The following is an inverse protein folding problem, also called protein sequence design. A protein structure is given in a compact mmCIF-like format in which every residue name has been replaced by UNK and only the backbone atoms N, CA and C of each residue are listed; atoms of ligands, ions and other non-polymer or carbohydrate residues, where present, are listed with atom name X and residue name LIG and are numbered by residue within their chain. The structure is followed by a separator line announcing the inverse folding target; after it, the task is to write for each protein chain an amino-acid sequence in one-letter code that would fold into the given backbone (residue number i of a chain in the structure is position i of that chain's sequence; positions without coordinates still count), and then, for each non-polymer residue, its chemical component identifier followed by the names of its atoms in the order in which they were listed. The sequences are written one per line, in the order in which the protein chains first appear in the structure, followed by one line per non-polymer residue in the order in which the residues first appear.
data_IF_160208867569
#
_entry.id   IF_160208867569
#
_cell.length_a   1.000
_cell.length_b   1.000
_cell.length_c   1.000
_cell.angle_alpha   90.00
_cell.angle_beta   90.00
_cell.angle_gamma   90.00
#
_symmetry.space_group_name_H-M   'P 1'
#
loop_
_entity.id
_entity.type
_entity.pdbx_description
1 polymer ?
#
# COMPACT_ATOMS: atom_id res chain seq x y z
N UNK A 1 10.62 -11.32 -10.42
CA UNK A 1 10.85 -9.66 -9.36
C UNK A 1 9.52 -9.29 -9.21
N UNK A 2 8.63 -9.90 -9.41
CA UNK A 2 7.21 -10.34 -8.24
C UNK A 2 6.98 -9.99 -7.49
N UNK A 3 8.04 -10.95 -6.37
CA UNK A 3 7.62 -11.06 -4.74
C UNK A 3 8.49 -9.54 -4.55
N UNK A 4 9.35 -9.19 -4.89
CA UNK A 4 9.66 -7.59 -4.29
C UNK A 4 8.65 -6.35 -5.05
N UNK A 5 7.80 -6.60 -5.73
CA UNK A 5 7.18 -5.55 -6.52
C UNK A 5 5.74 -5.74 -5.31
N UNK A 6 5.25 -7.10 -5.07
CA UNK A 6 4.60 -7.13 -3.41
C UNK A 6 4.81 -7.06 -2.21
N UNK A 7 6.19 -6.78 -2.03
CA UNK A 7 6.85 -6.23 -0.89
C UNK A 7 6.66 -4.75 -0.67
N UNK A 8 6.97 -4.12 -1.84
CA UNK A 8 7.34 -2.35 -2.25
C UNK A 8 5.48 -2.02 -1.97
N UNK A 9 4.78 -2.51 -2.63
CA UNK A 9 3.09 -2.01 -2.65
C UNK A 9 2.71 -2.26 -1.00
N UNK A 10 2.92 -3.28 -0.36
CA UNK A 10 3.04 -3.75 0.92
C UNK A 10 2.99 -2.01 1.86
N UNK A 11 4.45 -2.46 1.83
CA UNK A 11 5.08 -1.45 2.90
C UNK A 11 4.52 0.56 2.33
N UNK A 12 4.47 0.45 1.01
CA UNK A 12 3.97 1.97 0.56
C UNK A 12 2.77 2.20 0.94
N UNK A 13 1.62 0.93 0.99
CA UNK A 13 0.38 1.40 1.10
C UNK A 13 0.16 1.17 3.22
N UNK A 14 1.10 0.49 4.01
CA UNK A 14 1.14 0.88 5.52
C UNK A 14 1.57 1.76 5.51
N UNK A 15 2.65 2.50 5.17
CA UNK A 15 2.99 4.00 5.47
C UNK A 15 2.05 4.83 5.05
N UNK A 16 1.34 5.22 3.78
CA UNK A 16 0.49 5.68 3.62
C UNK A 16 -1.03 5.47 4.65
N UNK A 17 -1.34 4.66 5.60
CA UNK A 17 -2.28 4.21 6.42
C UNK A 17 -1.92 4.63 7.91
N UNK A 18 -1.02 4.53 8.05
CA UNK A 18 -0.30 5.03 9.14
C UNK A 18 -0.35 6.63 9.11
N UNK A 19 -0.47 7.03 8.11
CA UNK A 19 -1.14 8.83 7.70
C UNK A 19 -2.27 9.04 8.33
N UNK A 20 -3.10 8.18 8.53
CA UNK A 20 -4.33 7.99 9.02
C UNK A 20 -4.88 8.52 10.03
N UNK A 21 -5.62 9.72 9.85
CA UNK A 21 -6.15 10.52 11.22
C UNK A 21 -5.65 11.94 11.78
N UNK A 22 -4.46 11.53 12.30
CA UNK A 22 -4.01 13.09 12.55
C UNK A 22 -2.89 13.71 12.52
N UNK A 23 -1.92 13.27 11.33
CA UNK A 23 -0.30 13.67 11.26
C UNK A 23 -0.15 14.22 10.00
N UNK A 24 -0.19 15.25 9.70
CA UNK A 24 0.62 15.91 8.35
C UNK A 24 2.10 15.52 7.87
N UNK A 25 2.51 14.40 8.45
CA UNK A 25 4.26 14.25 8.31
C UNK A 25 4.47 13.34 6.84
N UNK A 26 4.73 14.69 6.20
CA UNK A 26 5.22 14.79 4.47
C UNK A 26 6.03 13.80 4.36
N UNK A 27 7.13 13.57 5.32
CA UNK A 27 8.26 12.77 5.23
C UNK A 27 7.88 11.16 5.08
N UNK A 28 6.55 10.23 5.88
CA UNK A 28 5.94 9.46 5.47
C UNK A 28 5.25 9.22 4.16
N UNK A 29 4.58 10.79 3.52
CA UNK A 29 3.69 10.68 2.17
C UNK A 29 4.98 10.38 1.40
N UNK A 30 6.28 11.28 0.78
CA UNK A 30 7.24 10.94 0.08
C UNK A 30 7.60 9.54 -0.03
N UNK A 31 7.81 8.88 1.59
CA UNK A 31 8.45 7.96 1.22
C UNK A 31 7.27 6.62 0.85
N UNK A 32 6.45 7.27 0.96
CA UNK A 32 5.05 5.81 0.47
C UNK A 32 4.85 6.45 -0.67
N UNK A 33 4.70 7.37 -1.55
CA UNK A 33 4.86 7.55 -3.20
C UNK A 33 6.24 7.33 -3.51
N UNK A 34 7.10 6.98 -3.22
CA UNK A 34 8.37 6.21 -4.06
C UNK A 34 8.12 4.37 -3.77
N UNK A 35 7.65 4.24 -2.73
CA UNK A 35 7.35 2.92 -2.90
C UNK A 35 6.56 2.34 -3.44
N UNK A 36 5.30 3.36 -3.63
CA UNK A 36 4.50 3.50 -4.69
C UNK A 36 4.86 3.32 -5.98
N UNK A 37 5.62 4.40 -6.63
CA UNK A 37 6.19 4.54 -8.12
C UNK A 37 6.87 2.94 -8.22
N UNK A 38 8.04 2.46 -7.69
CA UNK A 38 8.68 1.41 -7.43
C UNK A 38 7.69 0.52 -7.97
N UNK A 39 6.50 0.06 -7.13
CA UNK A 39 5.86 -1.07 -7.02
C UNK A 39 5.17 -1.15 -8.80
N UNK A 40 4.98 0.00 -9.23
CA UNK A 40 4.21 0.46 -9.77
C UNK A 40 5.00 -0.24 -11.37
N UNK A 41 6.33 0.44 -11.11
CA UNK A 41 7.29 0.21 -12.50
C UNK A 41 7.98 -1.21 -12.45
N UNK A 42 7.89 -2.03 -11.16
CA UNK A 42 8.22 -3.43 -10.95
C UNK A 42 7.46 -4.48 -11.94
N UNK A 43 5.72 -3.92 -11.61
CA UNK A 43 4.34 -4.60 -11.92
C UNK A 43 4.23 -4.31 -13.40
N UNK A 44 4.40 -3.36 -14.08
CA UNK A 44 5.06 -3.09 -15.68
C UNK A 44 6.01 -3.73 -16.26
N UNK A 45 7.33 -3.78 -15.38
CA UNK A 45 8.18 -4.41 -16.53
C UNK A 45 8.13 -6.00 -16.26
N UNK A 46 7.38 -6.76 -15.65
CA UNK A 46 6.97 -7.82 -15.30
C UNK A 46 5.88 -8.83 -16.17
N UNK A 47 4.52 -7.30 -16.36
CA UNK A 47 3.74 -7.71 -16.87
C UNK A 47 3.28 -7.28 -18.05
N UNK A 48 3.96 -5.93 -18.34
CA UNK A 48 3.74 -5.01 -19.19
C UNK A 48 2.70 -3.56 -19.29
N UNK A 49 3.34 -2.44 -19.64
CA UNK A 49 2.73 -1.42 -18.76
C UNK A 49 1.21 -1.68 -18.27
N UNK A 50 0.53 -1.87 -19.51
CA UNK A 50 -1.44 -1.59 -19.33
C UNK A 50 -1.29 -2.29 -18.07
N UNK A 51 -1.15 -4.10 -18.23
CA UNK A 51 -1.27 -5.48 -17.79
C UNK A 51 -0.65 -5.09 -16.16
N UNK A 52 0.05 -4.41 -16.17
CA UNK A 52 0.99 -4.22 -14.73
C UNK A 52 0.09 -3.42 -13.88
N UNK A 53 -0.07 -2.43 -14.49
CA UNK A 53 -0.77 -1.43 -13.90
C UNK A 53 -2.31 -1.44 -13.24
N UNK A 54 -2.92 -2.69 -13.87
CA UNK A 54 -4.15 -3.12 -13.28
C UNK A 54 -3.61 -4.45 -12.04
N UNK A 55 -2.96 -4.95 -12.24
CA UNK A 55 -2.44 -5.62 -11.22
C UNK A 55 -2.46 -4.91 -10.10
N UNK A 56 -1.31 -3.74 -10.26
CA UNK A 56 -0.63 -3.08 -9.56
C UNK A 56 -2.13 -2.44 -8.77
N UNK A 57 -2.84 -2.11 -9.24
CA UNK A 57 -4.13 -1.33 -8.56
C UNK A 57 -5.15 -2.09 -7.86
N UNK A 58 -5.05 -3.57 -8.45
CA UNK A 58 -5.67 -4.98 -7.64
C UNK A 58 -4.88 -4.99 -6.41
N UNK A 59 -3.94 -5.08 -6.42
CA UNK A 59 -3.14 -5.48 -5.01
C UNK A 59 -3.04 -4.27 -4.30
N UNK A 60 -3.10 -3.51 -4.67
CA UNK A 60 -3.15 -2.09 -3.52
C UNK A 60 -4.68 -1.47 -3.05
N UNK A 61 -5.63 -1.93 -3.81
CA UNK A 61 -6.67 -1.90 -3.27
C UNK A 61 -7.04 -3.11 -2.34
N UNK A 62 -6.89 -4.10 -2.76
CA UNK A 62 -6.66 -5.49 -1.84
C UNK A 62 -6.00 -5.41 -0.34
N UNK A 63 -5.09 -4.35 -0.18
CA UNK A 63 -4.55 -3.86 0.78
C UNK A 63 -5.03 -3.34 1.33
N UNK A 64 -5.48 -2.45 1.00
CA UNK A 64 -6.34 -1.16 1.85
C UNK A 64 -7.78 -1.31 1.99
N UNK A 65 -8.52 -2.53 1.79
CA UNK A 65 -9.33 -3.32 2.07
C UNK A 65 -8.79 -4.24 3.31
N UNK A 66 -8.14 -4.81 3.33
CA UNK A 66 -7.64 -5.43 4.68
C UNK A 66 -7.37 -4.60 5.22
N UNK A 67 -5.97 -3.87 5.27
CA UNK A 67 -5.78 -2.94 6.25
C UNK A 67 -7.26 -2.15 6.90
N UNK A 68 -8.14 -1.63 6.24
CA UNK A 68 -9.31 -1.13 6.93
C UNK A 68 -9.81 -2.03 7.92
N UNK A 69 -10.47 -3.11 7.05
CA UNK A 69 -10.89 -4.02 8.16
C UNK A 69 -9.97 -4.58 9.15
N UNK A 70 -9.16 -4.49 9.31
CA UNK A 70 -8.00 -4.87 10.17
C UNK A 70 -7.99 -4.07 11.89
N UNK A 71 -7.77 -2.32 11.16
CA UNK A 71 -7.92 -1.45 12.08
C UNK A 71 -9.68 -1.26 12.53
N UNK A 72 -10.51 -1.85 11.99
CA UNK A 72 -11.88 -1.59 12.37
C UNK A 72 -12.29 -2.73 12.99
N UNK A 73 -11.50 -3.60 13.34
CA UNK A 73 -11.54 -4.99 14.20
C UNK A 73 -10.72 -4.27 15.36
N UNK A 74 -9.54 -3.63 15.36
CA UNK A 74 -8.60 -4.05 16.59
C UNK A 74 -9.01 -2.30 17.12
N UNK A 75 -9.95 -1.27 17.00
CA UNK A 75 -11.32 -0.50 17.35
C UNK A 75 -12.28 -0.72 18.01
N UNK A 76 -12.68 -1.86 17.84
CA UNK A 76 -13.92 -2.61 18.62
C UNK A 76 -13.49 -3.63 19.73
N UNK A 77 -11.85 -3.84 20.23
CA UNK A 77 -12.03 -4.38 21.59
C UNK A 77 -11.57 -3.28 22.85
N UNK A 78 -12.48 -3.24 23.55
CA UNK A 78 -12.47 -1.83 24.34
C UNK A 78 -10.94 -2.47 25.18
N UNK A 79 -10.66 -1.86 25.80
CA UNK A 79 -9.12 -1.80 26.23
C UNK A 79 -9.81 -2.38 27.70
N UNK A 80 -9.47 -3.46 28.27
CA UNK A 80 -9.88 -4.19 29.64
C UNK A 80 -8.45 -4.03 30.36
#
# INVERSE_FOLDING_TARGET
MLFLAFIAAIIGAVLLNQNGSYTGNIGYKIISLIFNVIAVVLFAIEYGTARGIFIYLAAISLIGVVLTVFFAFKAKQPIE
#
